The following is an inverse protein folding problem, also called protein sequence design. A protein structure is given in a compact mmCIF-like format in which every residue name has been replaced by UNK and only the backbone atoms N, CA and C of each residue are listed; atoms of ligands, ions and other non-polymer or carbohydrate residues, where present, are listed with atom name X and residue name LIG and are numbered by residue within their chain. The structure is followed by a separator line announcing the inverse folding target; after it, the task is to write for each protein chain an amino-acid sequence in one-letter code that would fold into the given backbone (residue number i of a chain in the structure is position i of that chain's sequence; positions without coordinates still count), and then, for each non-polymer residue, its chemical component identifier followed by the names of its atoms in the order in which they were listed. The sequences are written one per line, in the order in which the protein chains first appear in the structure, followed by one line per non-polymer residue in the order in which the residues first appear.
data_IF_337667123841
#
_entry.id   IF_337667123841
#
_cell.length_a   1.000
_cell.length_b   1.000
_cell.length_c   1.000
_cell.angle_alpha   90.00
_cell.angle_beta   90.00
_cell.angle_gamma   90.00
#
_symmetry.space_group_name_H-M   'P 1'
#
loop_
_entity.id
_entity.type
_entity.pdbx_description
1 polymer ?
#
# COMPACT_ATOMS: atom_id res chain seq x y z
N UNK A 1 45.03 25.68 -20.75
CA UNK A 1 43.47 26.34 -21.56
C UNK A 1 42.76 24.92 -21.57
N UNK A 2 41.48 25.76 -21.22
CA UNK A 2 40.71 26.55 -20.67
C UNK A 2 39.01 26.00 -20.73
N UNK A 3 38.48 25.97 -19.54
CA UNK A 3 37.45 27.22 -18.90
C UNK A 3 36.43 27.02 -20.01
N UNK A 4 35.04 27.10 -19.85
CA UNK A 4 34.13 27.34 -18.83
C UNK A 4 32.51 27.11 -18.99
N UNK A 5 31.69 26.72 -17.88
CA UNK A 5 30.06 27.67 -17.58
C UNK A 5 29.35 27.28 -18.73
N UNK A 6 27.97 27.40 -18.57
CA UNK A 6 27.31 27.63 -17.27
C UNK A 6 25.91 26.53 -16.58
N UNK A 7 25.54 26.73 -15.89
CA UNK A 7 24.53 27.44 -14.66
C UNK A 7 23.19 27.51 -15.39
N UNK A 8 21.72 26.74 -14.82
CA UNK A 8 21.78 26.68 -13.38
C UNK A 8 20.00 26.89 -13.21
N UNK A 9 19.32 25.71 -12.27
CA UNK A 9 17.85 26.33 -11.49
C UNK A 9 16.81 26.21 -12.54
N UNK A 10 15.15 25.75 -12.07
CA UNK A 10 14.41 25.99 -11.17
C UNK A 10 14.00 24.25 -10.67
N UNK A 11 14.05 23.97 -9.38
CA UNK A 11 12.83 24.31 -8.58
C UNK A 11 11.95 23.53 -8.39
N UNK A 12 11.40 22.38 -7.58
CA UNK A 12 10.93 22.19 -6.24
C UNK A 12 9.69 21.24 -7.42
N UNK A 13 8.88 20.71 -6.51
CA UNK A 13 8.28 19.93 -5.45
C UNK A 13 7.83 18.35 -5.39
N UNK A 14 8.28 18.34 -3.72
CA UNK A 14 7.93 17.15 -2.67
C UNK A 14 7.07 15.74 -3.15
N UNK A 15 7.97 14.86 -2.91
CA UNK A 15 8.52 14.28 -1.50
C UNK A 15 7.33 13.45 -0.68
N UNK A 16 7.81 11.84 -1.14
CA UNK A 16 6.78 11.08 -0.18
C UNK A 16 6.53 9.40 -0.67
N UNK A 17 8.15 9.60 0.15
CA UNK A 17 8.34 7.96 0.68
C UNK A 17 7.89 7.79 1.89
N UNK A 18 7.26 7.28 2.31
CA UNK A 18 7.11 6.69 4.00
C UNK A 18 7.63 5.46 3.77
N UNK A 19 8.99 5.35 4.63
CA UNK A 19 9.01 4.10 5.29
C UNK A 19 7.97 3.39 6.25
N UNK A 20 7.82 2.53 5.94
CA UNK A 20 6.93 1.58 6.81
C UNK A 20 7.67 0.62 7.50
N UNK A 21 8.25 1.55 8.74
CA UNK A 21 9.28 1.16 10.26
C UNK A 21 7.91 0.22 11.19
N UNK A 22 8.33 -0.20 11.77
CA UNK A 22 7.46 -1.04 13.01
C UNK A 22 7.62 -0.10 13.61
N UNK A 23 6.70 0.33 14.51
CA UNK A 23 6.05 0.82 15.65
C UNK A 23 6.43 0.68 17.06
N UNK A 24 6.97 0.68 18.02
CA UNK A 24 6.85 -0.01 19.52
C UNK A 24 5.52 1.29 20.30
N UNK A 25 4.78 0.77 20.57
CA UNK A 25 4.57 1.56 21.95
C UNK A 25 4.37 1.71 23.20
N UNK A 26 5.03 2.52 23.61
CA UNK A 26 5.42 2.56 25.08
C UNK A 26 4.13 3.40 25.97
N UNK A 27 3.42 2.94 26.87
CA UNK A 27 2.17 3.31 27.41
C UNK A 27 2.79 3.86 28.87
N UNK A 28 4.40 4.12 29.56
CA UNK A 28 4.39 4.48 30.08
C UNK A 28 4.40 4.41 31.49
N UNK A 29 4.36 2.99 31.78
CA UNK A 29 4.05 2.30 32.95
C UNK A 29 5.11 2.20 33.58
N UNK A 30 5.48 2.20 34.77
CA UNK A 30 6.77 1.93 35.65
C UNK A 30 7.43 0.63 35.54
N UNK A 31 9.08 0.76 35.09
CA UNK A 31 9.95 -0.03 34.78
C UNK A 31 9.64 -0.75 33.77
N UNK A 32 8.85 0.21 32.54
CA UNK A 32 9.19 -0.09 30.73
C UNK A 32 10.10 0.07 30.00
N UNK A 33 10.63 -0.99 29.44
CA UNK A 33 12.16 0.03 28.89
C UNK A 33 12.45 -1.00 27.42
N UNK A 34 12.66 -0.78 25.94
CA UNK A 34 13.27 -1.53 25.87
C UNK A 34 14.93 -1.30 25.12
N UNK A 35 15.75 -3.25 25.36
CA UNK A 35 16.92 -2.83 24.80
C UNK A 35 17.21 -3.01 23.39
N UNK A 36 17.91 -2.68 22.79
CA UNK A 36 18.78 -3.00 21.46
C UNK A 36 20.17 -3.63 20.80
N UNK A 37 20.62 -3.97 20.47
CA UNK A 37 22.29 -3.72 20.13
C UNK A 37 22.95 -3.04 20.15
N UNK A 38 24.13 -2.72 20.76
CA UNK A 38 24.81 -1.80 21.18
C UNK A 38 25.11 -0.82 19.91
N UNK A 39 24.75 0.29 19.57
CA UNK A 39 25.41 1.50 18.63
C UNK A 39 26.75 1.87 18.62
N UNK A 40 27.64 2.10 17.89
CA UNK A 40 28.87 1.83 17.98
C UNK A 40 28.99 3.38 17.89
N UNK A 41 29.28 4.09 18.65
CA UNK A 41 29.13 5.31 18.67
C UNK A 41 30.42 5.80 18.85
N UNK A 42 31.29 5.15 18.63
CA UNK A 42 32.77 5.60 19.46
C UNK A 42 33.54 6.23 18.50
N UNK A 43 33.40 6.75 17.69
CA UNK A 43 33.88 7.62 16.64
C UNK A 43 32.78 8.06 15.21
N UNK A 44 32.42 7.68 14.75
CA UNK A 44 31.43 8.88 14.01
C UNK A 44 30.05 7.30 13.79
N UNK A 45 29.07 7.98 13.80
CA UNK A 45 27.71 7.41 13.57
C UNK A 45 26.06 7.94 13.58
N UNK A 46 25.29 7.43 13.13
CA UNK A 46 24.18 7.81 12.94
C UNK A 46 23.27 7.24 13.41
N UNK A 47 22.03 7.76 14.43
CA UNK A 47 20.62 6.98 14.71
C UNK A 47 19.91 7.87 14.57
N UNK A 48 19.05 7.35 14.00
CA UNK A 48 17.56 8.01 13.30
C UNK A 48 16.08 6.95 13.84
N UNK A 49 14.79 7.48 14.36
CA UNK A 49 13.65 7.32 14.46
C UNK A 49 12.86 8.47 14.50
N UNK A 50 11.95 8.23 14.32
CA UNK A 50 10.73 9.08 14.51
C UNK A 50 9.89 8.71 15.79
N UNK A 51 8.89 10.06 16.21
CA UNK A 51 8.60 9.30 17.68
C UNK A 51 7.02 10.20 17.42
N UNK A 52 5.70 9.99 18.50
CA UNK A 52 4.92 10.69 18.76
C UNK A 52 4.59 10.76 20.34
N UNK A 53 4.33 12.14 21.09
CA UNK A 53 4.05 11.54 22.19
C UNK A 53 3.35 12.90 22.72
N UNK A 54 2.89 12.74 23.90
CA UNK A 54 1.98 14.27 24.50
C UNK A 54 2.77 14.50 25.99
N UNK A 55 4.33 13.56 25.71
CA UNK A 55 4.85 13.43 27.82
C UNK A 55 5.55 14.66 27.16
N UNK A 56 5.63 15.86 28.42
CA UNK A 56 6.14 16.74 28.52
C UNK A 56 7.70 16.62 29.40
N UNK A 57 7.76 15.41 29.88
CA UNK A 57 8.80 15.07 30.49
C UNK A 57 9.76 13.48 30.52
N UNK A 58 10.52 12.82 29.93
CA UNK A 58 10.43 11.81 29.60
C UNK A 58 12.75 11.05 29.60
N UNK A 59 12.85 9.96 29.59
CA UNK A 59 14.03 9.39 29.08
C UNK A 59 13.70 8.94 27.64
N UNK A 60 14.10 9.51 26.79
CA UNK A 60 14.29 8.92 25.32
C UNK A 60 14.98 7.56 24.77
N UNK A 61 16.19 8.01 24.96
CA UNK A 61 17.23 7.13 25.11
C UNK A 61 18.45 7.22 25.68
N UNK A 62 18.89 6.21 26.06
CA UNK A 62 20.26 6.44 26.99
C UNK A 62 21.51 4.95 26.36
N UNK A 63 22.90 5.06 26.68
CA UNK A 63 23.78 4.21 26.46
C UNK A 63 25.19 4.54 27.03
N UNK A 64 26.17 4.20 27.50
CA UNK A 64 27.47 4.11 28.37
C UNK A 64 28.10 3.30 28.23
N UNK A 65 29.23 3.57 29.08
CA UNK A 65 30.88 2.28 29.04
C UNK A 65 30.88 2.07 30.37
N UNK A 66 29.08 0.95 30.51
CA UNK A 66 29.03 0.51 32.12
C UNK A 66 29.30 1.08 32.90
N UNK A 67 29.19 2.47 33.65
CA UNK A 67 29.27 3.20 34.62
C UNK A 67 30.50 4.01 35.09
N UNK A 68 31.29 3.90 33.72
CA UNK A 68 32.62 4.47 34.10
C UNK A 68 32.45 6.15 33.76
N UNK A 69 32.94 7.10 32.67
CA UNK A 69 32.78 8.00 32.38
C UNK A 69 31.94 8.54 31.28
N UNK A 70 31.55 7.75 30.13
CA UNK A 70 31.50 8.46 28.98
C UNK A 70 29.86 7.63 28.36
N UNK A 71 28.76 8.64 28.50
CA UNK A 71 27.72 8.59 28.04
C UNK A 71 26.91 9.46 27.12
N UNK A 72 26.09 8.92 26.87
CA UNK A 72 24.89 9.86 26.12
C UNK A 72 22.98 9.42 26.34
N UNK A 73 22.40 10.45 26.57
CA UNK A 73 21.61 10.64 26.63
C UNK A 73 20.33 11.57 26.31
N UNK A 74 19.64 10.99 25.90
CA UNK A 74 18.60 11.98 25.02
C UNK A 74 16.97 11.83 25.96
N UNK A 75 16.95 13.12 26.30
CA UNK A 75 15.08 13.35 27.20
C UNK A 75 14.29 14.48 26.55
N UNK A 76 13.00 14.06 27.28
CA UNK A 76 12.17 14.67 26.64
C UNK A 76 12.19 16.09 28.23
N UNK A 77 12.00 17.17 28.06
CA UNK A 77 11.60 18.42 28.95
C UNK A 77 11.48 19.78 28.52
N UNK A 78 10.12 20.00 29.36
CA UNK A 78 9.47 20.50 28.71
C UNK A 78 8.67 20.86 27.30
N UNK A 79 8.50 19.63 27.14
CA UNK A 79 8.05 19.23 25.69
C UNK A 79 8.58 19.45 24.42
N UNK A 80 10.20 19.36 25.06
CA UNK A 80 11.13 20.02 24.24
C UNK A 80 12.37 18.67 24.38
N UNK A 81 12.98 18.46 22.80
CA UNK A 81 14.55 17.31 23.27
C UNK A 81 15.43 18.16 23.84
N UNK A 82 16.04 17.34 24.80
CA UNK A 82 17.61 17.57 25.61
C UNK A 82 18.16 16.44 25.31
N UNK A 83 20.00 16.81 25.01
CA UNK A 83 20.87 15.95 25.25
C UNK A 83 21.62 15.98 25.62
N UNK A 84 22.55 15.47 26.90
CA UNK A 84 23.36 15.32 27.30
C UNK A 84 24.05 14.12 26.80
N UNK A 85 25.69 14.43 26.74
CA UNK A 85 26.84 13.55 26.44
C UNK A 85 27.83 14.35 27.29
N UNK A 86 29.14 13.27 27.30
CA UNK A 86 30.27 13.26 28.19
C UNK A 86 31.43 11.75 27.24
N UNK A 87 32.49 12.88 27.27
CA UNK A 87 33.27 11.82 27.08
C UNK A 87 34.76 12.52 27.96
N UNK A 88 35.65 10.94 28.07
CA UNK A 88 36.30 10.74 29.48
C UNK A 88 36.22 11.57 30.50
N UNK A 89 35.45 11.53 31.00
CA UNK A 89 35.04 12.03 32.41
C UNK A 89 35.14 13.61 32.31
N UNK A 90 34.90 14.21 31.10
CA UNK A 90 34.80 15.70 30.77
C UNK A 90 33.89 16.64 31.42
N UNK A 91 33.06 17.38 31.43
CA UNK A 91 32.17 18.15 31.51
C UNK A 91 31.43 18.43 30.32
N UNK A 92 30.00 17.06 30.68
CA UNK A 92 29.06 16.52 30.01
C UNK A 92 28.75 18.19 28.99
N UNK A 93 28.80 17.69 27.83
CA UNK A 93 27.92 18.41 26.66
C UNK A 93 26.65 18.43 26.89
N UNK A 94 25.54 19.56 26.34
CA UNK A 94 24.38 20.08 26.60
C UNK A 94 23.80 20.16 25.17
N UNK A 95 22.77 19.94 24.42
CA UNK A 95 21.76 20.72 23.27
C UNK A 95 20.32 20.27 23.63
N UNK A 96 19.88 21.89 23.55
CA UNK A 96 18.51 22.00 23.93
C UNK A 96 18.22 22.44 22.53
N UNK A 97 16.89 22.15 22.57
CA UNK A 97 15.92 22.25 20.87
C UNK A 97 14.54 23.11 21.68
N UNK A 98 14.20 24.17 20.64
CA UNK A 98 13.24 24.69 20.69
C UNK A 98 12.07 24.34 20.46
N UNK A 99 12.20 23.14 19.09
CA UNK A 99 10.78 22.56 18.45
C UNK A 99 10.08 21.58 19.89
N UNK A 100 8.86 22.13 19.89
CA UNK A 100 8.34 21.46 20.74
C UNK A 100 7.51 19.97 20.16
N UNK A 101 7.68 18.50 20.86
CA UNK A 101 7.64 17.69 20.23
C UNK A 101 6.24 16.65 21.29
N UNK A 102 6.14 17.53 21.84
CA UNK A 102 4.28 16.57 22.81
C UNK A 102 3.31 16.99 22.27
N UNK A 103 3.42 17.08 20.61
CA UNK A 103 1.56 17.86 19.94
C UNK A 103 1.40 16.81 19.75
N UNK A 104 1.58 15.62 20.02
CA UNK A 104 0.42 14.16 18.83
C UNK A 104 0.86 14.15 17.38
N UNK A 105 1.95 15.11 17.21
CA UNK A 105 2.45 14.68 15.79
C UNK A 105 3.66 13.75 15.91
N UNK A 106 3.59 13.50 14.68
CA UNK A 106 5.23 12.60 14.26
C UNK A 106 6.30 13.87 14.18
N UNK A 107 7.71 13.82 14.54
CA UNK A 107 8.92 14.12 14.89
C UNK A 107 9.63 13.51 14.51
N UNK A 108 10.95 13.68 13.49
CA UNK A 108 11.47 13.27 13.05
C UNK A 108 12.89 13.81 13.53
N UNK A 109 13.81 12.58 14.20
CA UNK A 109 14.76 12.58 15.00
C UNK A 109 16.37 11.97 14.51
N UNK A 110 16.99 12.80 14.02
CA UNK A 110 18.65 11.95 13.60
C UNK A 110 19.72 12.85 14.58
N UNK A 111 20.05 11.68 15.04
CA UNK A 111 21.29 12.05 16.10
C UNK A 111 22.66 11.63 15.31
N UNK A 112 23.78 12.18 14.77
CA UNK A 112 24.67 12.15 14.58
C UNK A 112 26.41 12.67 15.60
N UNK A 113 27.05 11.87 15.00
CA UNK A 113 28.34 12.03 16.13
C UNK A 113 29.51 11.63 15.34
N UNK A 114 29.86 13.13 15.25
CA UNK A 114 32.20 13.27 14.72
C UNK A 114 32.90 13.32 15.96
N UNK A 115 33.29 12.69 16.47
CA UNK A 115 34.36 12.43 17.43
C UNK A 115 33.90 13.22 18.58
N UNK A 116 34.17 14.31 19.25
CA UNK A 116 33.97 15.07 20.06
C UNK A 116 32.57 15.67 20.11
N UNK A 117 32.19 16.34 18.66
CA UNK A 117 30.97 16.98 18.43
C UNK A 117 29.88 15.67 18.28
N UNK A 118 28.51 16.06 19.15
CA UNK A 118 27.60 15.40 18.36
C UNK A 118 26.61 16.46 17.78
N UNK A 119 26.11 16.26 16.82
CA UNK A 119 24.75 16.82 16.14
C UNK A 119 23.53 16.31 16.35
N UNK A 120 22.73 17.02 17.05
CA UNK A 120 20.80 16.59 17.12
C UNK A 120 20.46 17.34 16.24
N UNK A 121 19.05 16.99 14.94
CA UNK A 121 17.82 17.03 14.42
C UNK A 121 16.93 16.94 14.64
N UNK A 122 15.88 17.61 14.99
CA UNK A 122 14.53 17.46 15.35
C UNK A 122 13.62 18.44 14.17
N UNK A 123 12.97 17.68 13.63
CA UNK A 123 12.43 18.34 12.10
C UNK A 123 13.44 19.06 10.95
N UNK A 124 13.36 20.21 11.05
CA UNK A 124 13.88 20.83 10.32
C UNK A 124 14.85 22.04 11.22
N UNK A 125 14.68 21.77 12.61
CA UNK A 125 15.83 22.22 13.97
C UNK A 125 17.22 21.58 14.09
N UNK A 126 18.40 22.08 14.06
CA UNK A 126 19.49 21.61 13.98
C UNK A 126 20.23 22.02 15.75
N UNK A 127 20.95 21.14 16.45
CA UNK A 127 21.95 21.49 17.01
C UNK A 127 23.41 20.77 17.14
N UNK A 128 24.36 21.75 17.51
CA UNK A 128 25.52 21.08 17.45
C UNK A 128 26.27 20.87 18.62
N UNK A 129 26.84 20.49 19.44
CA UNK A 129 27.71 20.74 20.64
C UNK A 129 28.90 19.84 20.62
N UNK A 130 29.99 20.37 21.42
CA UNK A 130 31.41 19.56 21.12
C UNK A 130 31.43 19.62 22.45
N UNK A 131 32.20 18.34 23.29
CA UNK A 131 32.31 18.10 24.96
C UNK A 131 33.99 18.35 24.86
N UNK A 132 34.14 18.99 25.66
CA UNK A 132 35.63 20.13 26.07
C UNK A 132 36.35 18.42 26.77
N UNK A 133 36.81 17.38 26.03
CA UNK A 133 37.86 16.17 26.67
C UNK A 133 38.98 16.32 25.85
N UNK A 134 39.82 15.67 26.71
CA UNK A 134 40.98 15.08 26.45
C UNK A 134 41.12 14.10 25.40
N UNK A 135 40.25 13.31 25.29
CA UNK A 135 40.17 12.18 24.49
C UNK A 135 38.64 12.50 23.35
N UNK A 136 39.20 11.98 22.17
CA UNK A 136 38.34 12.49 21.17
C UNK A 136 37.37 10.96 20.65
N UNK A 137 37.58 10.44 21.00
CA UNK A 137 36.55 8.70 20.92
C UNK A 137 35.94 8.72 22.38
N UNK A 138 34.73 7.96 22.39
CA UNK A 138 33.95 7.69 23.24
C UNK A 138 33.91 6.31 23.48
N UNK A 139 34.37 5.61 24.40
CA UNK A 139 33.74 4.09 25.35
C UNK A 139 32.33 3.84 25.31
N UNK A 140 31.32 3.07 23.91
CA UNK A 140 30.20 2.53 24.48
C UNK A 140 30.60 0.91 24.90
N UNK A 141 30.22 1.20 26.14
CA UNK A 141 30.05 -0.77 26.27
C UNK A 141 28.51 -1.13 26.37
N UNK A 142 27.79 -0.66 26.96
CA UNK A 142 26.18 -1.05 27.26
C UNK A 142 25.47 -1.15 25.82
N UNK A 143 24.46 -1.77 25.83
CA UNK A 143 23.44 -1.76 24.70
C UNK A 143 22.74 -0.22 24.63
N UNK A 144 22.27 -0.44 23.83
CA UNK A 144 20.67 0.88 23.58
C UNK A 144 20.12 0.57 24.46
N UNK A 145 19.49 1.65 25.31
CA UNK A 145 18.17 1.39 25.94
C UNK A 145 17.51 2.46 25.34
N UNK A 146 16.10 2.28 25.28
CA UNK A 146 14.97 3.18 24.37
C UNK A 146 13.62 3.20 25.26
N UNK A 147 12.95 4.54 25.83
CA UNK A 147 11.72 4.47 26.20
C UNK A 147 11.61 4.23 27.90
N UNK A 148 13.23 3.66 28.63
CA UNK A 148 13.26 3.33 29.87
C UNK A 148 14.44 2.91 30.62
N UNK A 149 14.72 2.38 31.51
CA UNK A 149 15.66 1.59 31.80
C UNK A 149 15.35 0.21 32.57
N UNK A 150 15.92 -0.40 32.64
CA UNK A 150 15.05 -2.12 33.53
C UNK A 150 15.97 -1.45 35.26
N UNK A 151 14.61 -1.83 35.53
CA UNK A 151 14.91 -1.97 37.44
C UNK A 151 15.80 -2.62 37.61
N UNK A 152 16.36 -3.77 37.16
CA UNK A 152 17.74 -4.42 37.43
C UNK A 152 18.81 -4.26 37.37
N UNK A 153 18.80 -3.46 36.03
CA UNK A 153 20.24 -2.36 36.02
C UNK A 153 20.92 -2.08 37.50
N UNK A 154 21.95 -2.27 37.61
CA UNK A 154 22.87 -1.61 38.90
C UNK A 154 23.19 -0.07 38.78
N UNK A 155 22.62 0.94 39.83
CA UNK A 155 22.98 2.26 39.43
C UNK A 155 25.02 2.33 39.47
N UNK A 156 25.24 1.09 39.94
CA UNK A 156 27.29 1.09 39.64
C UNK A 156 27.43 1.17 38.35
N UNK A 157 26.16 0.30 37.27
CA UNK A 157 26.36 0.04 36.12
C UNK A 157 26.26 1.50 34.91
N UNK A 158 25.76 2.61 35.61
CA UNK A 158 24.97 3.38 34.83
C UNK A 158 26.13 5.20 34.69
N UNK A 159 26.53 5.13 34.29
CA UNK A 159 27.55 6.68 33.81
C UNK A 159 27.00 7.81 34.37
N UNK A 160 25.44 8.05 34.19
CA UNK A 160 24.45 8.81 34.38
C UNK A 160 23.42 8.49 35.15
N UNK A 161 23.78 7.82 36.42
CA UNK A 161 22.46 6.99 37.50
C UNK A 161 21.24 7.68 37.59
N UNK A 162 21.40 8.97 37.12
CA UNK A 162 20.08 10.24 37.14
C UNK A 162 18.98 9.46 36.35
N UNK A 163 19.33 8.83 35.17
CA UNK A 163 18.62 8.49 34.31
C UNK A 163 17.67 7.31 34.64
N UNK A 164 18.17 6.45 35.86
CA UNK A 164 17.01 4.89 36.57
C UNK A 164 15.60 5.65 37.00
N UNK A 165 15.76 7.60 37.61
CA UNK A 165 14.57 7.97 38.28
C UNK A 165 14.08 9.14 36.95
N UNK A 166 14.40 9.03 35.60
CA UNK A 166 13.43 10.03 35.24
C UNK A 166 12.39 9.54 34.64
N UNK A 167 11.19 9.63 34.48
CA UNK A 167 10.04 9.17 34.02
C UNK A 167 10.08 8.40 32.68
N UNK A 168 9.32 7.23 32.66
CA UNK A 168 9.51 6.25 31.34
C UNK A 168 8.98 7.22 30.10
N UNK A 169 9.47 6.71 28.63
CA UNK A 169 8.45 7.47 27.81
C UNK A 169 6.99 7.02 27.76
N UNK A 170 5.97 7.35 27.28
CA UNK A 170 4.86 7.25 27.18
C UNK A 170 4.90 7.74 25.60
N UNK A 171 4.39 6.68 25.17
CA UNK A 171 3.91 7.27 23.32
C UNK A 171 5.04 6.20 21.89
N UNK A 172 4.78 6.45 21.09
CA UNK A 172 5.16 5.79 19.94
C UNK A 172 6.49 6.02 19.61
N UNK A 173 7.42 4.95 19.13
CA UNK A 173 9.00 4.98 17.87
C UNK A 173 8.59 4.07 17.47
N UNK A 174 9.14 4.76 16.09
CA UNK A 174 9.04 4.04 15.03
C UNK A 174 10.27 4.20 14.20
N UNK A 175 10.46 3.16 13.07
CA UNK A 175 11.95 3.57 12.12
C UNK A 175 13.20 3.98 12.78
N UNK A 176 12.96 3.28 14.16
CA UNK A 176 14.83 3.02 14.93
C UNK A 176 15.52 2.57 13.88
N UNK A 177 16.89 3.27 13.64
CA UNK A 177 18.28 2.73 12.80
C UNK A 177 19.47 3.11 13.19
N UNK A 178 20.03 2.62 13.25
CA UNK A 178 21.62 2.81 13.37
C UNK A 178 22.48 2.56 11.96
N UNK A 179 22.71 4.04 11.74
CA UNK A 179 23.00 4.30 10.29
C UNK A 179 21.91 3.76 9.38
N UNK A 180 22.00 2.73 8.74
CA UNK A 180 21.29 2.14 7.58
C UNK A 180 20.64 0.38 8.09
N UNK A 181 21.30 0.05 9.27
CA UNK A 181 20.58 -1.17 9.75
C UNK A 181 19.36 -0.73 10.46
N UNK A 182 18.75 -1.83 10.50
CA UNK A 182 17.83 -1.59 11.73
C UNK A 182 18.08 -2.75 12.75
N UNK A 183 18.14 -1.94 14.19
CA UNK A 183 18.96 -2.62 15.08
C UNK A 183 18.01 -4.34 15.63
N UNK A 184 19.03 -4.68 16.16
CA UNK A 184 18.32 -5.96 16.51
C UNK A 184 17.75 -5.85 17.86
N UNK A 185 16.49 -6.22 18.24
CA UNK A 185 16.09 -5.88 19.59
C UNK A 185 15.90 -7.22 20.23
N UNK A 186 16.73 -6.71 21.77
CA UNK A 186 17.10 -7.95 22.11
C UNK A 186 16.12 -8.00 23.50
N UNK A 187 15.35 -7.21 23.97
CA UNK A 187 14.84 -7.45 25.27
C UNK A 187 13.76 -6.29 25.59
N UNK A 188 12.93 -6.09 26.42
CA UNK A 188 11.84 -5.16 26.72
C UNK A 188 10.61 -5.95 27.41
N UNK A 189 10.54 -5.24 28.35
CA UNK A 189 9.52 -5.28 29.74
C UNK A 189 8.33 -4.03 29.02
N UNK A 190 6.97 -4.65 29.61
CA UNK A 190 5.88 -3.50 29.31
C UNK A 190 5.85 -2.85 28.14
N UNK A 191 6.27 -3.23 27.29
CA UNK A 191 6.28 -2.56 26.30
C UNK A 191 5.21 -3.27 25.00
N UNK A 192 4.32 -3.38 24.23
CA UNK A 192 3.84 -3.87 23.79
C UNK A 192 4.22 -3.59 22.54
N UNK A 193 4.60 -5.42 22.57
CA UNK A 193 5.09 -5.41 20.70
C UNK A 193 3.75 -6.44 20.11
N UNK A 194 2.69 -5.81 20.10
CA UNK A 194 1.57 -6.72 20.10
C UNK A 194 1.40 -6.53 18.82
N UNK A 195 1.98 -7.51 17.59
CA UNK A 195 1.17 -7.77 16.16
C UNK A 195 0.09 -8.44 16.37
N UNK A 196 -0.48 -9.29 17.45
CA UNK A 196 -1.43 -9.90 17.36
C UNK A 196 -2.82 -8.75 17.98
N UNK A 197 -2.51 -7.75 18.75
CA UNK A 197 -3.76 -7.46 19.12
C UNK A 197 -4.07 -6.30 18.20
N UNK A 198 -3.22 -5.77 17.58
CA UNK A 198 -3.17 -4.67 16.07
C UNK A 198 -4.31 -5.42 15.26
N UNK A 199 -4.40 -6.39 14.74
CA UNK A 199 -5.70 -7.03 14.17
C UNK A 199 -7.06 -7.21 14.57
N UNK A 200 -7.25 -7.10 16.41
CA UNK A 200 -8.36 -6.83 17.18
C UNK A 200 -8.98 -5.97 17.65
N UNK A 201 -7.79 -4.80 17.82
CA UNK A 201 -8.33 -3.78 18.53
C UNK A 201 -8.36 -2.45 17.10
N UNK A 202 -7.12 -2.49 16.95
CA UNK A 202 -6.36 -1.40 16.08
C UNK A 202 -6.17 -1.85 14.58
N UNK A 203 -7.05 -2.64 13.88
CA UNK A 203 -6.80 -2.95 13.14
C UNK A 203 -6.09 -1.93 11.92
N UNK A 204 -4.80 -2.02 11.12
CA UNK A 204 -4.13 -1.39 9.85
C UNK A 204 -4.82 -1.34 9.33
N UNK A 205 -5.46 -2.24 8.76
CA UNK A 205 -5.91 -2.47 7.57
C UNK A 205 -6.95 -1.82 7.14
N UNK A 206 -6.55 -0.78 6.57
CA UNK A 206 -8.34 0.55 6.42
C UNK A 206 -9.47 0.03 5.17
N UNK A 207 -9.96 0.71 5.25
CA UNK A 207 -11.68 0.33 4.12
C UNK A 207 -11.91 -1.72 4.40
N UNK A 208 -11.71 -1.68 5.84
CA UNK A 208 -12.53 -2.90 5.80
C UNK A 208 -11.54 -4.62 5.36
N UNK A 209 -10.37 -3.87 5.28
CA UNK A 209 -9.22 -4.96 5.01
C UNK A 209 -9.16 -6.17 5.83
N UNK A 210 -9.16 -7.47 5.79
CA UNK A 210 -8.50 -8.62 6.91
C UNK A 210 -7.42 -8.59 7.23
N UNK A 211 -7.23 -8.49 8.60
CA UNK A 211 -6.19 -8.52 9.22
C UNK A 211 -5.47 -9.73 9.62
N UNK A 212 -3.91 -10.26 9.40
CA UNK A 212 -3.86 -11.15 9.89
C UNK A 212 -2.02 -10.89 10.35
N UNK A 213 -1.65 -11.87 11.05
CA UNK A 213 -0.04 -11.35 11.54
C UNK A 213 0.56 -12.64 11.45
N UNK A 214 1.59 -13.12 10.52
CA UNK A 214 2.03 -13.74 9.98
C UNK A 214 3.72 -13.59 10.30
N UNK A 215 5.16 -14.14 10.71
CA UNK A 215 6.32 -14.36 11.00
C UNK A 215 6.52 -12.69 11.70
N UNK A 216 5.58 -12.20 12.12
CA UNK A 216 6.44 -10.95 12.93
C UNK A 216 5.18 -9.78 12.22
N UNK A 217 4.79 -9.79 11.00
CA UNK A 217 4.57 -8.68 10.15
C UNK A 217 2.91 -8.76 10.11
N UNK A 218 2.09 -7.41 9.53
CA UNK A 218 0.86 -7.36 9.74
C UNK A 218 0.53 -7.57 8.40
N UNK A 219 -0.33 -8.40 8.00
CA UNK A 219 -0.92 -8.45 6.72
C UNK A 219 -2.33 -8.11 6.37
N UNK A 220 -2.66 -7.38 5.65
CA UNK A 220 -3.59 -7.32 4.77
C UNK A 220 -3.82 -8.13 3.63
N UNK A 221 -5.45 -8.25 3.65
CA UNK A 221 -6.25 -9.01 2.73
C UNK A 221 -7.40 -7.82 2.34
N UNK A 222 -6.91 -7.61 1.43
CA UNK A 222 -7.73 -6.31 0.55
C UNK A 222 -8.50 -7.19 -0.46
N UNK A 223 -8.28 -8.42 -0.58
CA UNK A 223 -9.53 -9.23 -1.66
C UNK A 223 -10.70 -8.43 -2.04
N UNK A 224 -11.45 -8.65 -0.74
CA UNK A 224 -12.99 -7.94 -0.57
C UNK A 224 -13.14 -6.73 -0.22
N UNK A 225 -12.43 -5.73 -1.00
CA UNK A 225 -11.89 -3.99 -0.26
C UNK A 225 -12.15 -3.62 -1.83
N UNK A 226 -12.28 -2.27 -2.02
CA UNK A 226 -12.01 -1.75 -3.31
C UNK A 226 -10.85 -1.09 -2.73
N UNK A 227 -10.00 -1.43 -2.35
CA UNK A 227 -8.87 -1.00 -1.79
C UNK A 227 -7.39 -1.79 -2.11
N UNK A 228 -6.30 -1.24 -2.56
CA UNK A 228 -5.35 -2.03 -2.56
C UNK A 228 -4.10 -1.50 -1.83
N UNK A 229 -2.90 -1.85 -1.95
CA UNK A 229 -1.45 -1.61 -1.34
C UNK A 229 -1.33 -2.26 -0.15
N UNK A 230 -0.70 -2.37 1.20
CA UNK A 230 0.09 -3.06 2.16
C UNK A 230 -1.05 -3.05 3.32
N UNK A 231 -1.90 -1.92 3.27
CA UNK A 231 -2.59 -1.56 4.43
C UNK A 231 -4.48 -1.11 3.75
N UNK A 232 -4.45 -1.96 2.11
CA UNK A 232 -5.50 -1.12 2.13
C UNK A 232 -6.25 0.34 1.95
N UNK A 233 -5.46 1.13 1.54
CA UNK A 233 -5.49 2.38 2.12
C UNK A 233 -5.62 2.96 0.32
N UNK A 234 -4.78 2.49 -0.34
CA UNK A 234 -4.30 2.99 -1.87
C UNK A 234 -6.07 3.00 -2.45
N UNK A 235 -7.07 3.92 -2.73
CA UNK A 235 -7.68 3.73 -3.45
C UNK A 235 -7.72 2.77 -4.49
N UNK A 236 -7.97 1.47 -5.03
CA UNK A 236 -8.00 1.36 -6.33
C UNK A 236 -8.77 1.97 -7.32
N UNK A 237 -7.56 2.96 -7.95
CA UNK A 237 -8.28 3.72 -9.15
C UNK A 237 -9.00 2.64 -9.95
N UNK A 238 -10.27 3.39 -10.27
CA UNK A 238 -11.16 2.33 -10.83
C UNK A 238 -10.54 2.16 -12.21
N UNK A 239 -10.05 0.85 -12.06
CA UNK A 239 -9.51 0.33 -13.65
C UNK A 239 -10.36 0.64 -14.60
N UNK A 240 -10.41 1.77 -15.54
CA UNK A 240 -10.89 2.08 -16.20
C UNK A 240 -10.61 2.52 -18.01
N UNK A 241 -10.94 1.17 -18.39
CA UNK A 241 -10.07 0.99 -20.07
C UNK A 241 -11.01 2.38 -20.80
N UNK A 242 -10.66 2.58 -21.56
CA UNK A 242 -11.43 3.11 -22.95
C UNK A 242 -11.70 2.55 -24.84
N UNK A 243 -12.81 2.41 -24.71
CA UNK A 243 -12.19 1.73 -26.00
C UNK A 243 -13.16 2.59 -27.11
N UNK A 244 -12.52 2.63 -28.00
CA UNK A 244 -12.96 3.45 -29.57
C UNK A 244 -13.34 2.55 -30.82
N UNK A 245 -13.84 1.58 -30.47
CA UNK A 245 -14.26 0.38 -31.38
C UNK A 245 -13.64 -0.38 -32.40
N UNK A 246 -12.02 -0.37 -32.35
CA UNK A 246 -10.72 -0.78 -33.18
C UNK A 246 -9.94 -1.46 -32.09
N UNK A 247 -10.07 -1.13 -30.75
CA UNK A 247 -9.31 -1.69 -29.22
C UNK A 247 -10.00 -2.76 -28.53
N UNK A 248 -9.58 -3.77 -28.49
CA UNK A 248 -10.15 -4.84 -27.55
C UNK A 248 -8.34 -5.11 -26.85
N UNK A 249 -9.01 -6.05 -25.56
CA UNK A 249 -8.08 -7.20 -25.02
C UNK A 249 -8.30 -8.11 -25.28
N UNK A 250 -7.04 -9.06 -25.27
CA UNK A 250 -7.40 -10.58 -25.59
C UNK A 250 -6.50 -11.48 -24.69
N UNK A 251 -6.89 -12.43 -23.86
CA UNK A 251 -5.77 -12.80 -23.03
C UNK A 251 -5.97 -14.73 -23.51
N UNK A 252 -5.10 -15.67 -23.53
CA UNK A 252 -4.57 -16.59 -24.45
C UNK A 252 -4.82 -17.81 -23.11
N UNK A 253 -5.88 -18.56 -23.06
CA UNK A 253 -5.83 -19.26 -22.09
C UNK A 253 -5.41 -20.86 -22.02
N UNK A 254 -4.55 -20.88 -23.62
CA UNK A 254 -3.79 -22.20 -23.52
C UNK A 254 -3.13 -22.52 -22.86
N UNK A 255 -2.48 -21.86 -21.93
CA UNK A 255 -1.50 -22.34 -21.19
C UNK A 255 -2.69 -22.41 -19.62
N UNK A 256 -3.34 -21.75 -19.06
CA UNK A 256 -4.35 -21.85 -18.62
C UNK A 256 -5.93 -21.86 -18.60
N UNK A 257 -6.41 -22.98 -19.05
CA UNK A 257 -7.82 -23.52 -19.53
C UNK A 257 -8.39 -23.26 -18.45
N UNK A 258 -10.16 -22.59 -18.58
CA UNK A 258 -10.86 -22.70 -17.76
C UNK A 258 -11.46 -23.98 -17.71
N UNK A 259 -11.52 -24.31 -16.78
CA UNK A 259 -12.22 -25.52 -16.09
C UNK A 259 -13.17 -25.80 -15.09
N UNK A 260 -14.53 -25.02 -14.98
CA UNK A 260 -15.23 -24.29 -14.08
C UNK A 260 -16.59 -25.27 -13.73
N UNK A 261 -17.28 -25.55 -13.06
CA UNK A 261 -18.19 -25.64 -12.47
C UNK A 261 -19.27 -24.79 -11.88
N UNK A 262 -18.48 -23.35 -11.19
CA UNK A 262 -18.96 -22.17 -10.54
C UNK A 262 -18.36 -21.32 -11.39
N UNK A 263 -18.79 -20.11 -11.77
CA UNK A 263 -18.06 -18.68 -12.39
C UNK A 263 -19.13 -17.43 -11.93
N UNK A 264 -18.37 -16.05 -12.09
CA UNK A 264 -18.94 -15.07 -11.58
C UNK A 264 -17.74 -14.08 -12.23
N UNK A 265 -18.53 -13.53 -12.96
CA UNK A 265 -18.39 -12.25 -14.33
C UNK A 265 -18.59 -11.08 -13.18
N UNK A 266 -17.85 -10.05 -13.42
CA UNK A 266 -18.59 -8.75 -12.91
C UNK A 266 -17.60 -7.55 -13.65
N UNK A 267 -18.88 -6.65 -14.45
CA UNK A 267 -18.07 -5.78 -15.04
C UNK A 267 -19.08 -4.46 -15.31
N UNK A 268 -18.71 -3.27 -15.40
CA UNK A 268 -19.10 -2.11 -15.40
C UNK A 268 -19.00 -1.57 -16.28
N UNK A 269 -19.83 -0.94 -17.43
CA UNK A 269 -19.78 -0.30 -18.72
C UNK A 269 -20.79 1.36 -18.68
N UNK A 270 -20.19 1.62 -19.79
CA UNK A 270 -20.71 2.98 -19.88
C UNK A 270 -20.48 3.57 -21.45
N UNK A 271 -21.93 3.46 -22.19
CA UNK A 271 -21.37 3.55 -23.58
C UNK A 271 -23.14 4.89 -23.87
N UNK A 272 -22.73 5.62 -25.20
CA UNK A 272 -23.73 5.35 -26.01
C UNK A 272 -24.06 4.89 -27.12
N UNK A 273 -23.18 3.97 -27.60
CA UNK A 273 -23.77 2.96 -28.48
C UNK A 273 -24.71 1.86 -28.51
N UNK A 274 -25.35 1.21 -29.45
CA UNK A 274 -26.92 0.51 -29.33
C UNK A 274 -26.29 -0.61 -29.33
N UNK A 275 -25.27 -1.20 -29.54
CA UNK A 275 -24.42 -2.36 -29.84
C UNK A 275 -23.09 -2.27 -29.84
N UNK A 276 -22.40 -3.89 -29.36
CA UNK A 276 -20.70 -3.88 -28.73
C UNK A 276 -20.41 -5.11 -28.12
N UNK A 277 -19.85 -5.69 -28.65
CA UNK A 277 -19.01 -6.60 -27.89
C UNK A 277 -17.97 -6.66 -26.38
N UNK A 278 -19.09 -6.57 -25.21
CA UNK A 278 -18.41 -6.44 -23.90
C UNK A 278 -17.39 -7.66 -23.73
N UNK A 279 -17.75 -8.54 -23.71
CA UNK A 279 -16.74 -10.48 -22.93
C UNK A 279 -17.28 -10.84 -24.21
N UNK A 280 -16.21 -11.75 -24.55
CA UNK A 280 -16.14 -13.17 -25.17
C UNK A 280 -15.29 -14.25 -24.96
N UNK A 281 -15.53 -15.62 -24.00
CA UNK A 281 -14.43 -16.63 -24.47
C UNK A 281 -14.56 -18.05 -24.92
N UNK A 282 -14.37 -18.94 -24.94
CA UNK A 282 -14.59 -20.10 -25.87
C UNK A 282 -14.37 -20.26 -27.33
N UNK A 283 -15.16 -21.41 -27.79
CA UNK A 283 -14.73 -22.09 -29.31
C UNK A 283 -16.18 -22.97 -29.73
N UNK A 284 -16.64 -22.66 -30.55
CA UNK A 284 -17.88 -23.70 -30.92
C UNK A 284 -19.09 -23.78 -29.89
N UNK A 285 -19.20 -25.11 -29.50
CA UNK A 285 -20.48 -25.32 -28.56
C UNK A 285 -20.00 -24.93 -27.10
N UNK A 286 -18.86 -24.53 -26.56
CA UNK A 286 -18.90 -24.25 -25.45
C UNK A 286 -18.20 -22.47 -24.96
N UNK A 287 -19.21 -21.73 -24.60
CA UNK A 287 -18.52 -20.26 -25.00
C UNK A 287 -19.59 -19.48 -23.87
N UNK A 288 -19.20 -18.09 -23.85
CA UNK A 288 -19.82 -17.35 -23.23
C UNK A 288 -19.40 -15.98 -23.86
N UNK A 289 -20.77 -15.41 -24.19
CA UNK A 289 -21.01 -13.81 -24.85
C UNK A 289 -22.02 -12.82 -23.99
N UNK A 290 -21.69 -11.78 -23.89
CA UNK A 290 -22.04 -10.69 -23.17
C UNK A 290 -21.81 -9.36 -24.30
N UNK A 291 -22.88 -9.06 -24.80
CA UNK A 291 -22.93 -7.78 -25.45
C UNK A 291 -23.74 -7.12 -25.15
N UNK A 292 -24.12 -5.72 -25.43
CA UNK A 292 -24.87 -4.84 -25.65
C UNK A 292 -25.65 -5.08 -27.71
N UNK A 293 -27.24 -5.24 -27.48
CA UNK A 293 -27.63 -5.63 -28.74
C UNK A 293 -29.06 -4.32 -28.58
N UNK A 294 -28.87 -3.29 -29.04
CA UNK A 294 -30.32 -2.48 -29.43
C UNK A 294 -30.21 -1.55 -27.92
N UNK A 295 -29.29 -1.38 -27.88
CA UNK A 295 -29.15 -0.71 -26.07
C UNK A 295 -29.74 -1.73 -25.01
N UNK A 296 -30.11 -2.40 -25.04
CA UNK A 296 -30.37 -3.76 -23.82
C UNK A 296 -28.99 -4.94 -24.05
N UNK A 297 -28.55 -5.60 -22.59
CA UNK A 297 -27.50 -6.25 -22.33
C UNK A 297 -28.38 -7.95 -22.93
N UNK A 298 -27.39 -8.51 -23.41
CA UNK A 298 -27.61 -10.02 -23.99
C UNK A 298 -26.62 -11.15 -23.74
N UNK A 299 -27.40 -11.61 -22.94
CA UNK A 299 -25.92 -12.91 -21.87
C UNK A 299 -26.31 -14.18 -23.17
N UNK A 300 -25.16 -14.95 -23.80
CA UNK A 300 -25.57 -16.36 -23.76
C UNK A 300 -24.16 -17.23 -23.41
N UNK A 301 -24.70 -18.39 -22.99
CA UNK A 301 -23.89 -19.34 -22.24
C UNK A 301 -24.09 -20.78 -22.79
N UNK A 302 -23.07 -20.93 -23.51
CA UNK A 302 -23.56 -22.63 -23.93
C UNK A 302 -22.61 -23.29 -23.43
N UNK A 303 -23.10 -24.57 -22.97
CA UNK A 303 -21.75 -25.41 -22.15
C UNK A 303 -21.69 -26.81 -23.41
N UNK A 304 -21.81 -26.81 -24.75
CA UNK A 304 -21.31 -27.49 -25.82
C UNK A 304 -22.95 -28.36 -26.35
N UNK A 305 -23.95 -28.63 -25.15
CA UNK A 305 -24.92 -28.51 -25.83
C UNK A 305 -26.33 -27.82 -26.05
N UNK A 306 -26.65 -26.96 -25.57
CA UNK A 306 -27.70 -26.11 -25.53
C UNK A 306 -27.44 -24.42 -24.63
N UNK A 307 -27.79 -22.99 -25.58
CA UNK A 307 -27.00 -22.41 -24.94
C UNK A 307 -28.44 -21.54 -24.31
N UNK A 308 -28.39 -20.91 -23.06
CA UNK A 308 -28.91 -20.36 -22.06
C UNK A 308 -28.78 -18.80 -22.63
N UNK A 309 -30.24 -18.31 -22.65
CA UNK A 309 -29.82 -16.89 -23.77
C UNK A 309 -30.66 -15.76 -22.60
N UNK A 310 -30.06 -14.94 -22.84
CA UNK A 310 -31.21 -13.51 -21.59
C UNK A 310 -30.77 -12.55 -22.21
N UNK A 311 -32.42 -11.63 -22.42
CA UNK A 311 -32.47 -10.08 -22.47
C UNK A 311 -32.42 -9.26 -21.41
N UNK A 312 -31.48 -8.65 -21.06
CA UNK A 312 -32.07 -7.80 -19.89
C UNK A 312 -32.07 -5.87 -20.21
N UNK A 313 -33.43 -5.71 -20.10
CA UNK A 313 -33.71 -4.52 -20.89
C UNK A 313 -34.46 -3.90 -19.24
N UNK A 314 -33.89 -2.47 -19.05
CA UNK A 314 -34.43 -1.10 -18.21
C UNK A 314 -36.35 -1.12 -18.12
N UNK A 315 -36.83 -1.18 -17.16
CA UNK A 315 -38.30 -0.26 -17.20
C UNK A 315 -38.55 0.52 -17.98
N UNK A 316 -37.83 1.36 -18.15
CA UNK A 316 -37.64 2.73 -19.13
C UNK A 316 -36.36 3.28 -19.63
N UNK A 317 -36.04 3.78 -20.70
CA UNK A 317 -34.82 3.75 -21.32
C UNK A 317 -33.99 2.62 -21.77
N UNK A 318 -32.76 2.68 -21.77
CA UNK A 318 -32.23 1.70 -22.73
C UNK A 318 -31.01 1.74 -21.87
N UNK A 319 -29.81 0.80 -21.57
CA UNK A 319 -28.52 1.01 -21.20
C UNK A 319 -27.18 1.95 -21.90
N UNK A 320 -27.14 2.72 -23.13
CA UNK A 320 -26.54 3.23 -23.82
C UNK A 320 -27.07 4.70 -23.76
N UNK A 321 -27.04 4.98 -22.02
CA UNK A 321 -27.11 6.87 -21.62
C UNK A 321 -26.22 7.07 -21.58
N UNK A 322 -25.00 6.70 -21.51
CA UNK A 322 -23.88 7.16 -20.89
C UNK A 322 -23.62 7.11 -19.41
N UNK A 323 -24.46 6.16 -18.74
CA UNK A 323 -24.42 6.37 -17.05
C UNK A 323 -23.23 5.10 -16.99
N UNK A 324 -23.01 4.69 -15.39
CA UNK A 324 -22.78 3.40 -15.81
C UNK A 324 -23.43 3.00 -14.93
N UNK A 325 -23.51 1.30 -15.61
CA UNK A 325 -24.30 0.18 -15.13
C UNK A 325 -23.64 -0.69 -14.98
N UNK A 326 -23.93 -1.61 -13.84
CA UNK A 326 -23.03 -2.58 -12.81
C UNK A 326 -23.80 -4.17 -13.34
N UNK A 327 -23.02 -4.80 -14.27
CA UNK A 327 -23.22 -6.08 -14.73
C UNK A 327 -23.06 -7.24 -13.92
N UNK A 328 -23.47 -8.48 -13.26
CA UNK A 328 -22.60 -9.28 -12.59
C UNK A 328 -24.02 -10.46 -13.02
N UNK A 329 -22.38 -11.63 -13.42
CA UNK A 329 -23.27 -12.98 -14.01
C UNK A 329 -23.01 -14.11 -13.54
N UNK A 330 -23.65 -14.72 -12.37
CA UNK A 330 -22.94 -15.78 -11.51
C UNK A 330 -24.10 -17.49 -12.08
N UNK A 331 -22.91 -18.41 -12.39
CA UNK A 331 -23.07 -19.54 -13.02
C UNK A 331 -23.11 -20.56 -12.02
N UNK A 332 -24.00 -20.87 -11.01
CA UNK A 332 -23.52 -21.82 -10.28
C UNK A 332 -23.94 -23.67 -11.39
N UNK A 333 -22.88 -24.92 -11.87
CA UNK A 333 -23.34 -26.32 -12.94
C UNK A 333 -24.21 -25.44 -13.87
N UNK A 334 -25.75 -25.82 -13.82
CA UNK A 334 -26.53 -25.15 -15.35
C UNK A 334 -27.40 -23.52 -14.72
N UNK A 335 -27.69 -22.94 -13.67
CA UNK A 335 -28.10 -22.50 -13.34
C UNK A 335 -27.38 -21.56 -13.37
N UNK A 336 -27.77 -19.84 -14.24
CA UNK A 336 -27.31 -18.85 -14.81
C UNK A 336 -27.99 -17.94 -14.13
N UNK A 337 -27.75 -16.81 -13.75
CA UNK A 337 -28.25 -15.53 -12.96
C UNK A 337 -27.38 -14.20 -13.48
N UNK A 338 -27.96 -13.51 -14.44
CA UNK A 338 -27.72 -12.26 -14.64
C UNK A 338 -28.55 -10.99 -14.12
N UNK A 339 -27.58 -10.04 -13.42
CA UNK A 339 -27.65 -9.20 -12.30
C UNK A 339 -27.53 -7.75 -13.06
N UNK A 340 -27.84 -6.74 -13.24
CA UNK A 340 -28.10 -5.58 -13.66
C UNK A 340 -28.57 -4.70 -12.68
N UNK A 341 -27.45 -3.56 -12.24
CA UNK A 341 -27.54 -2.17 -11.71
C UNK A 341 -28.06 -3.01 -9.75
N UNK A 342 -27.99 -3.96 -9.68
CA UNK A 342 -28.74 -4.67 -8.61
C UNK A 342 -29.93 -4.68 -8.39
N UNK A 343 -30.55 -4.44 -9.47
CA UNK A 343 -32.15 -4.37 -9.31
C UNK A 343 -32.75 -5.36 -10.42
N UNK A 344 -32.44 -5.53 -11.58
CA UNK A 344 -32.75 -6.53 -12.70
C UNK A 344 -31.95 -7.52 -12.94
N UNK A 345 -32.84 -8.57 -12.42
CA UNK A 345 -32.22 -10.12 -12.74
C UNK A 345 -33.08 -10.66 -13.31
N UNK A 346 -32.37 -11.94 -14.21
CA UNK A 346 -32.55 -12.69 -15.23
C UNK A 346 -31.85 -14.27 -14.95
N UNK A 347 -32.92 -15.20 -14.22
CA UNK A 347 -32.61 -16.79 -13.86
C UNK A 347 -32.98 -17.46 -15.07
N UNK A 348 -32.10 -18.29 -15.09
CA UNK A 348 -32.26 -19.42 -16.27
C UNK A 348 -31.24 -20.84 -15.85
N UNK A 349 -31.70 -21.80 -17.01
CA UNK A 349 -30.50 -22.85 -17.39
C UNK A 349 -30.04 -22.79 -18.30
N UNK A 350 -28.81 -23.06 -18.05
CA UNK A 350 -28.44 -24.29 -19.52
C UNK A 350 -28.86 -25.46 -19.85
N UNK A 351 -29.28 -26.10 -21.27
CA UNK A 351 -29.86 -26.69 -21.66
C UNK A 351 -28.80 -28.34 -21.54
N UNK A 352 -29.88 -29.40 -21.66
CA UNK A 352 -28.72 -30.75 -21.47
C UNK A 352 -28.55 -30.93 -19.69
N UNK A 353 -27.57 -31.73 -20.08
CA UNK A 353 -26.77 -32.33 -18.46
C UNK A 353 -25.40 -31.85 -18.28
N UNK A 354 -24.86 -31.39 -19.34
CA UNK A 354 -23.25 -30.59 -19.08
C UNK A 354 -23.45 -29.52 -18.32
N UNK A 355 -22.10 -29.28 -17.36
CA UNK A 355 -22.13 -28.17 -16.28
C UNK A 355 -21.34 -27.59 -16.20
N UNK A 356 -19.54 -27.90 -17.09
CA UNK A 356 -18.66 -27.35 -17.44
C UNK A 356 -18.62 -26.60 -17.90
N UNK A 357 -17.82 -25.66 -17.55
CA UNK A 357 -17.57 -24.04 -19.06
C UNK A 357 -15.49 -24.80 -19.19
N UNK A 358 -15.53 -24.95 -20.19
CA UNK A 358 -14.29 -25.58 -20.69
C UNK A 358 -14.09 -23.85 -21.85
N UNK A 359 -13.03 -23.28 -21.79
CA UNK A 359 -12.20 -22.35 -22.36
C UNK A 359 -10.55 -22.84 -22.15
N UNK A 360 -9.91 -23.31 -23.10
CA UNK A 360 -8.96 -23.03 -23.59
C UNK A 360 -8.55 -21.86 -24.45
N UNK A 361 -9.19 -21.36 -25.00
CA UNK A 361 -9.32 -20.18 -26.43
C UNK A 361 -9.13 -18.71 -25.97
N UNK A 362 -8.98 -17.87 -26.90
CA UNK A 362 -8.65 -16.39 -26.10
C UNK A 362 -9.55 -15.69 -25.64
N UNK A 363 -9.84 -14.77 -24.15
CA UNK A 363 -10.76 -14.43 -24.31
C UNK A 363 -10.80 -13.07 -24.26
N UNK A 364 -11.54 -12.67 -24.82
CA UNK A 364 -12.01 -11.15 -25.73
C UNK A 364 -12.71 -10.16 -24.65
N UNK A 365 -12.18 -8.49 -24.50
CA UNK A 365 -13.00 -8.05 -23.50
C UNK A 365 -12.96 -6.79 -24.62
N UNK A 366 -13.90 -6.12 -24.86
CA UNK A 366 -14.25 -4.64 -25.67
C UNK A 366 -14.37 -4.89 -27.28
N UNK A 367 -13.58 -5.93 -27.32
CA UNK A 367 -14.28 -6.61 -28.74
C UNK A 367 -13.22 -7.82 -29.30
N UNK A 368 -13.35 -8.24 -30.52
CA UNK A 368 -12.13 -8.50 -31.06
C UNK A 368 -11.94 -8.51 -32.61
N UNK A 369 -10.72 -9.23 -33.06
CA UNK A 369 -10.50 -8.74 -34.72
C UNK A 369 -11.75 -8.79 -35.71
N UNK A 370 -12.67 -10.28 -35.23
CA UNK A 370 -14.18 -9.96 -35.71
C UNK A 370 -15.12 -10.81 -35.00
N UNK A 371 -15.67 -9.92 -34.53
CA UNK A 371 -16.63 -10.41 -33.66
C UNK A 371 -17.86 -11.07 -34.00
N UNK A 372 -18.13 -10.68 -35.10
CA UNK A 372 -19.52 -11.75 -36.15
C UNK A 372 -19.37 -12.66 -36.30
N UNK A 373 -18.03 -13.80 -35.97
CA UNK A 373 -17.73 -14.52 -36.20
C UNK A 373 -17.56 -15.96 -34.91
N UNK A 374 -17.87 -14.84 -34.39
CA UNK A 374 -17.70 -15.63 -32.45
C UNK A 374 -19.13 -16.05 -31.96
N UNK A 375 -19.15 -17.59 -31.65
CA UNK A 375 -20.02 -18.04 -31.24
C UNK A 375 -21.13 -17.22 -30.44
N UNK A 376 -22.77 -17.14 -30.36
CA UNK A 376 -22.84 -16.60 -29.90
C UNK A 376 -23.20 -14.88 -29.74
N UNK A 377 -22.58 -14.68 -30.73
CA UNK A 377 -22.22 -12.89 -30.79
C UNK A 377 -23.96 -12.50 -31.47
N UNK A 378 -24.02 -12.03 -31.11
CA UNK A 378 -25.49 -11.15 -31.74
C UNK A 378 -25.04 -9.89 -32.58
N UNK A 379 -23.88 -9.65 -32.53
CA UNK A 379 -23.33 -7.97 -33.22
C UNK A 379 -22.17 -8.37 -33.57
N UNK A 380 -21.82 -7.85 -34.83
CA UNK A 380 -20.53 -7.15 -35.39
C UNK A 380 -19.53 -6.40 -34.99
N UNK A 381 -20.38 -5.32 -33.91
CA UNK A 381 -19.22 -4.13 -33.95
C UNK A 381 -18.68 -4.59 -31.99
N UNK A 382 -17.56 -4.05 -32.13
CA UNK A 382 -16.70 -3.99 -31.10
C UNK A 382 -17.30 -3.03 -30.17
N UNK A 383 -16.95 -2.81 -29.38
CA UNK A 383 -17.60 -1.68 -27.83
C UNK A 383 -17.36 -0.65 -28.13
N UNK A 384 -17.42 0.11 -27.99
CA UNK A 384 -17.26 1.77 -27.97
C UNK A 384 -17.66 2.42 -26.53
N UNK A 385 -16.91 2.84 -25.42
CA UNK A 385 -17.32 3.37 -24.39
C UNK A 385 -16.03 2.77 -23.47
N UNK A 386 -16.27 2.85 -22.69
CA UNK A 386 -15.81 3.01 -20.71
C UNK A 386 -16.01 1.75 -20.42
N UNK A 387 -15.04 0.54 -19.88
CA UNK A 387 -15.62 -0.78 -19.22
C UNK A 387 -14.85 -0.49 -17.38
N UNK A 388 -15.07 -0.65 -16.78
CA UNK A 388 -14.45 -0.74 -15.37
C UNK A 388 -14.65 -1.82 -15.07
N UNK A 389 -13.60 -3.00 -14.07
CA UNK A 389 -13.39 -3.48 -13.39
C UNK A 389 -14.08 -3.43 -12.43
N UNK A 390 -14.91 -4.74 -11.63
CA UNK A 390 -15.21 -4.88 -10.02
C UNK A 390 -14.60 -6.11 -9.50
N UNK A 391 -13.97 -5.72 -8.47
CA UNK A 391 -13.41 -6.80 -7.33
C UNK A 391 -14.06 -7.87 -7.41
N UNK A 392 -14.25 -8.98 -7.65
CA UNK A 392 -14.54 -10.21 -7.22
C UNK A 392 -13.80 -11.16 -7.23
N UNK A 393 -13.89 -12.25 -5.93
CA UNK A 393 -12.39 -12.85 -5.37
C UNK A 393 -12.41 -14.02 -6.80
N UNK A 394 -12.71 -14.23 -7.33
CA UNK A 394 -13.03 -15.73 -8.26
C UNK A 394 -12.39 -15.65 -9.96
N UNK A 395 -12.16 -14.46 -10.45
CA UNK A 395 -11.79 -13.99 -11.70
C UNK A 395 -11.33 -12.68 -11.48
N UNK A 396 -10.15 -12.15 -11.77
CA UNK A 396 -9.47 -10.98 -11.72
C UNK A 396 -9.39 -10.46 -13.28
N UNK A 397 -10.32 -9.82 -13.84
CA UNK A 397 -9.67 -8.89 -14.77
C UNK A 397 -8.86 -7.55 -14.32
N UNK A 398 -7.56 -7.50 -14.23
CA UNK A 398 -7.22 -6.23 -14.09
C UNK A 398 -6.57 -5.67 -14.97
N UNK A 399 -7.44 -4.36 -15.39
CA UNK A 399 -7.21 -3.67 -16.45
C UNK A 399 -5.44 -2.70 -16.41
N UNK A 400 -5.43 -2.74 -14.85
CA UNK A 400 -4.00 -1.77 -14.32
C UNK A 400 -2.62 -3.05 -14.62
N UNK A 401 -2.74 -4.16 -15.71
CA UNK A 401 -1.84 -4.72 -16.03
C UNK A 401 -1.90 -3.86 -17.72
N UNK A 402 -2.48 -2.64 -17.70
CA UNK A 402 -2.67 -1.97 -19.19
C UNK A 402 -2.36 -0.67 -19.10
N UNK A 403 -1.47 -0.66 -17.70
CA UNK A 403 0.11 0.22 -17.18
C UNK A 403 1.43 0.12 -18.45
N UNK A 404 1.32 0.07 -19.74
CA UNK A 404 2.42 0.07 -20.14
C UNK A 404 4.03 0.19 -19.72
N UNK A 405 3.84 -0.25 -18.41
CA UNK A 405 5.30 -0.16 -17.61
C UNK A 405 6.16 -1.44 -17.69
N UNK A 406 7.35 -1.13 -18.22
CA UNK A 406 8.06 -2.04 -17.65
C UNK A 406 8.58 -2.63 -16.33
N UNK A 407 7.90 -3.38 -15.14
CA UNK A 407 8.51 -4.11 -14.20
C UNK A 407 7.32 -4.82 -13.61
N UNK A 408 7.11 -6.18 -13.76
CA UNK A 408 7.33 -7.20 -12.87
C UNK A 408 6.38 -8.37 -13.81
N UNK A 409 7.04 -9.37 -13.26
CA UNK A 409 6.87 -11.33 -14.25
C UNK A 409 5.27 -11.39 -14.99
N UNK A 410 4.68 -10.78 -14.67
CA UNK A 410 2.82 -10.90 -15.25
C UNK A 410 2.80 -9.71 -17.03
N UNK A 411 3.45 -8.59 -17.14
CA UNK A 411 3.65 -7.78 -17.95
C UNK A 411 4.20 -8.23 -19.66
N UNK A 412 4.54 -9.02 -19.99
CA UNK A 412 5.34 -10.25 -20.91
C UNK A 412 3.91 -10.46 -21.44
N UNK A 413 2.52 -10.55 -22.13
CA UNK A 413 1.15 -11.22 -22.22
C UNK A 413 0.10 -10.60 -22.59
N UNK A 414 0.27 -8.80 -22.89
CA UNK A 414 -1.00 -8.20 -22.98
C UNK A 414 -0.19 -7.92 -24.58
N UNK A 415 -0.98 -7.46 -25.69
CA UNK A 415 -0.90 -6.59 -27.18
C UNK A 415 -1.75 -5.46 -26.89
N UNK A 416 -1.25 -4.58 -26.09
CA UNK A 416 -1.78 -3.51 -25.75
C UNK A 416 -2.66 -2.16 -26.81
N UNK A 417 -3.20 -1.71 -27.01
CA UNK A 417 -3.66 -0.75 -28.17
C UNK A 417 -2.58 0.18 -27.59
N UNK A 418 -2.03 1.31 -28.75
CA UNK A 418 -0.78 2.35 -28.67
C UNK A 418 -1.24 3.57 -27.61
N UNK A 419 -2.37 3.65 -27.36
CA UNK A 419 -2.87 4.96 -26.60
C UNK A 419 -4.19 4.86 -25.91
N UNK A 420 -3.48 4.89 -24.80
CA UNK A 420 -4.58 4.86 -23.47
C UNK A 420 -4.89 6.45 -22.88
N UNK A 421 -5.85 7.02 -23.31
CA UNK A 421 -5.82 8.34 -22.16
C UNK A 421 -7.30 7.92 -21.17
N UNK A 422 -7.05 8.54 -20.15
CA UNK A 422 -8.13 8.71 -19.24
C UNK A 422 -9.29 9.34 -19.66
N UNK A 423 -10.67 8.17 -19.13
CA UNK A 423 -11.90 8.83 -20.00
C UNK A 423 -12.20 10.35 -19.59
N UNK A 424 -12.27 10.83 -20.86
CA UNK A 424 -12.96 12.25 -21.33
C UNK A 424 -13.98 12.13 -21.92
N UNK A 425 -15.25 12.34 -21.54
CA UNK A 425 -16.66 12.33 -21.65
C UNK A 425 -16.84 12.92 -22.66
N UNK A 426 -17.29 12.11 -23.89
CA UNK A 426 -17.05 11.59 -25.04
C UNK A 426 -18.82 12.83 -25.60
N UNK A 427 -17.61 13.78 -26.16
CA UNK A 427 -18.99 14.96 -27.11
C UNK A 427 -18.71 16.42 -26.51
N UNK A 428 -17.67 17.03 -26.43
CA UNK A 428 -17.60 18.48 -26.38
C UNK A 428 -16.67 18.47 -27.62
N UNK A 429 -16.90 19.29 -28.77
CA UNK A 429 -16.05 20.10 -29.60
C UNK A 429 -14.87 20.61 -28.98
N UNK A 430 -13.61 20.08 -29.28
CA UNK A 430 -12.22 21.35 -28.48
C UNK A 430 -12.56 22.43 -29.34
N UNK A 431 -12.66 23.47 -28.18
CA UNK A 431 -12.67 24.71 -28.70
C UNK A 431 -11.01 25.06 -28.76
N UNK A 432 -10.59 25.48 -30.03
CA UNK A 432 -9.65 25.76 -30.16
C UNK A 432 -9.77 27.66 -29.97
N UNK A 433 -9.57 27.68 -28.85
CA UNK A 433 -9.44 29.75 -28.59
C UNK A 433 -8.31 29.70 -29.12
N UNK A 434 -7.98 30.63 -30.24
CA UNK A 434 -7.18 31.29 -30.85
C UNK A 434 -7.07 32.76 -29.85
#
# INVERSE_FOLDING_TARGET
MGRCERKASWLLVLAGLVLTGIALEYEGVPGQWTRYGQWDAKTTGELSFILKTNTSKALVLYLDDGGNCDFLELLIADGRLQMRFTIHCAEPASLHTETRIDDQRWHRILLSRNYKATRLVVDNEEKVAEVKSKRKEMVVASDLYVGGISPDVRLSALTSSTVKYEPPFHGLIANLKLGEALPVLLDGQAVHSDLEYICDVHSPCSNKGLCSVSQGEVLCDCINTSYRGRYCQEGQEESVATFKGNEFFSYNLSQTPIQSSLDEITLSFRTLQRNGLLLHTGRSADYVNLSLRNGALWLVINLGSGAFEALVEPASGKFNDNVWHDVRVTRNLRQVTILVDGILTTTGYTQEDYTMLGSDDLFYIGGSLNSADLPGSPVSNNFMGCLKDKISPHIYIDFLVVRCSKKKHFAERLQCAEHMHLCTPVGMPLRMDS
#
